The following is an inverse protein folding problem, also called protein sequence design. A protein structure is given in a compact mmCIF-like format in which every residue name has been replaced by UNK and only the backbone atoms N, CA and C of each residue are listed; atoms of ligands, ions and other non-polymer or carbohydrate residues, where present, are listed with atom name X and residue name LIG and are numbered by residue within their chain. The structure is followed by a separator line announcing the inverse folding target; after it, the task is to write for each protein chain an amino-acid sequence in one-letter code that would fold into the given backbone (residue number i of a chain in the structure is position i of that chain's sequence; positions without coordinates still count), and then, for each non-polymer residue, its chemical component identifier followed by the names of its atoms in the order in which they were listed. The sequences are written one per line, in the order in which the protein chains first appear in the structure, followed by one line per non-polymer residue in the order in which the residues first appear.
data_IF_671188200602
#
_entry.id   IF_671188200602
#
_cell.length_a   1.000
_cell.length_b   1.000
_cell.length_c   1.000
_cell.angle_alpha   90.00
_cell.angle_beta   90.00
_cell.angle_gamma   90.00
#
_symmetry.space_group_name_H-M   'P 1'
#
loop_
_entity.id
_entity.type
_entity.pdbx_description
1 polymer ?
#
# COMPACT_ATOMS: atom_id res chain seq x y z
N UNK A 1 -3.63 -14.08 12.57
CA UNK A 1 -2.81 -14.23 11.62
C UNK A 1 -2.77 -13.15 11.10
N UNK A 2 -1.10 -13.04 10.90
CA UNK A 2 -0.49 -11.78 10.14
C UNK A 2 -0.19 -12.52 8.60
N UNK A 3 -0.91 -11.37 8.47
CA UNK A 3 -0.54 -11.72 6.55
C UNK A 3 0.09 -9.97 6.29
N UNK A 4 1.02 -9.49 5.11
CA UNK A 4 1.67 -8.65 4.89
C UNK A 4 1.57 -9.10 3.76
N UNK A 5 1.90 -7.41 2.95
CA UNK A 5 1.73 -7.00 1.41
C UNK A 5 3.14 -5.89 1.53
N UNK A 6 3.93 -6.22 0.20
CA UNK A 6 4.81 -5.64 -0.62
C UNK A 6 4.39 -4.85 -1.70
N UNK A 7 4.84 -3.95 -2.29
CA UNK A 7 4.41 -2.85 -3.34
C UNK A 7 6.22 -3.00 -3.64
N UNK A 8 6.52 -3.60 -4.80
CA UNK A 8 7.96 -3.74 -5.66
C UNK A 8 7.46 -3.56 -7.20
N UNK A 9 8.74 -3.31 -7.57
CA UNK A 9 8.44 -2.87 -9.32
C UNK A 9 10.20 -3.20 -9.53
N UNK A 10 10.73 -3.17 -10.56
CA UNK A 10 12.50 -2.81 -11.64
C UNK A 10 12.82 -2.13 -10.70
N UNK A 11 12.59 -0.78 -10.13
CA UNK A 11 13.10 -0.03 -9.85
C UNK A 11 12.98 -0.05 -8.14
N UNK A 12 12.84 -1.03 -7.68
CA UNK A 12 12.78 -1.44 -6.45
C UNK A 12 13.96 -1.46 -5.25
N UNK A 13 14.29 -1.29 -4.02
CA UNK A 13 15.23 -1.51 -3.09
C UNK A 13 15.73 -3.42 -3.02
N UNK A 14 16.34 -3.67 -2.83
CA UNK A 14 17.07 -4.78 -3.05
C UNK A 14 16.83 -6.03 -3.99
N UNK A 15 16.82 -7.07 -3.92
CA UNK A 15 16.44 -8.27 -4.60
C UNK A 15 15.08 -8.33 -4.97
N UNK A 16 14.30 -8.32 -5.68
CA UNK A 16 12.57 -8.61 -5.67
C UNK A 16 12.26 -9.71 -7.01
N UNK A 17 12.20 -10.66 -6.41
CA UNK A 17 11.61 -12.09 -7.35
C UNK A 17 10.03 -12.16 -6.91
N UNK A 18 9.38 -12.44 -7.96
CA UNK A 18 7.75 -13.23 -7.42
C UNK A 18 7.91 -13.83 -6.21
N UNK A 19 9.01 -15.06 -5.99
CA UNK A 19 8.71 -15.69 -4.23
C UNK A 19 9.86 -15.19 -3.82
N UNK A 20 10.79 -14.83 -3.62
CA UNK A 20 11.78 -14.08 -3.40
C UNK A 20 12.20 -12.97 -3.27
N UNK A 21 12.37 -12.74 -2.10
CA UNK A 21 12.82 -11.01 -1.56
C UNK A 21 14.22 -10.49 -0.72
N UNK A 22 15.36 -10.32 -1.21
CA UNK A 22 16.87 -9.67 -0.69
C UNK A 22 16.76 -8.51 -0.36
N UNK A 23 17.15 -7.78 0.48
CA UNK A 23 17.28 -6.60 1.20
C UNK A 23 19.09 -6.30 0.27
N UNK A 24 19.03 -5.26 0.56
CA UNK A 24 20.26 -4.87 -1.00
C UNK A 24 21.25 -5.04 -0.43
N UNK A 25 21.38 -4.68 1.12
CA UNK A 25 22.59 -5.47 1.84
C UNK A 25 23.31 -6.90 2.18
N UNK A 26 21.92 -8.08 1.55
CA UNK A 26 22.41 -9.25 1.46
C UNK A 26 22.90 -9.09 -0.07
N UNK A 27 23.45 -8.56 -0.87
CA UNK A 27 23.84 -8.12 -2.19
C UNK A 27 24.96 -7.64 -2.12
N UNK A 28 24.93 -6.34 -1.56
CA UNK A 28 26.03 -5.67 -1.88
C UNK A 28 26.59 -5.36 -0.58
N UNK A 29 26.36 -5.91 0.87
CA UNK A 29 27.29 -5.62 1.33
C UNK A 29 26.63 -4.27 2.59
N UNK A 30 27.13 -4.58 3.97
CA UNK A 30 26.37 -3.35 4.74
C UNK A 30 26.84 -1.94 4.04
N UNK A 31 25.72 -0.63 4.36
CA UNK A 31 26.05 0.25 4.24
C UNK A 31 27.24 1.09 5.25
N UNK A 32 28.02 1.97 4.59
CA UNK A 32 29.25 2.62 5.77
C UNK A 32 28.83 3.96 5.84
N UNK A 33 28.53 4.06 7.29
CA UNK A 33 28.36 5.76 7.37
C UNK A 33 26.90 6.31 6.94
N UNK A 34 25.72 5.61 6.67
CA UNK A 34 24.66 5.91 6.98
C UNK A 34 23.64 5.88 8.30
N UNK A 35 22.92 6.80 8.48
CA UNK A 35 21.98 6.57 10.03
C UNK A 35 20.75 5.48 9.81
N UNK A 36 20.72 5.48 10.67
CA UNK A 36 19.35 4.29 10.87
C UNK A 36 17.81 4.68 10.26
N UNK A 37 18.07 6.14 10.34
CA UNK A 37 16.96 6.79 10.41
C UNK A 37 16.88 6.96 8.40
N UNK A 38 18.33 7.15 8.07
CA UNK A 38 18.15 7.53 6.55
C UNK A 38 17.69 5.94 5.60
N UNK A 39 18.31 4.94 6.24
CA UNK A 39 17.86 3.54 5.91
C UNK A 39 16.81 2.88 6.30
N UNK A 40 15.93 3.71 7.01
CA UNK A 40 14.75 3.45 7.67
C UNK A 40 13.51 4.09 6.17
N UNK A 41 14.19 5.51 6.16
CA UNK A 41 13.82 6.26 5.15
C UNK A 41 13.23 5.93 3.62
N UNK A 42 14.54 5.21 3.21
CA UNK A 42 14.91 4.57 1.95
C UNK A 42 14.17 3.41 1.62
N UNK A 43 14.17 2.77 2.87
CA UNK A 43 13.27 1.18 2.87
C UNK A 43 11.84 1.75 2.47
N UNK A 44 11.18 2.79 3.66
CA UNK A 44 10.00 2.81 2.97
C UNK A 44 9.34 3.83 2.09
N UNK A 45 10.14 4.54 1.24
CA UNK A 45 10.50 4.65 -0.11
C UNK A 45 10.43 3.41 -1.02
N UNK A 46 10.36 2.33 -1.13
CA UNK A 46 10.91 1.40 -1.54
C UNK A 46 11.51 1.47 -2.94
N UNK A 47 12.23 2.71 -2.77
CA UNK A 47 13.06 2.82 -4.26
C UNK A 47 14.64 2.75 -3.83
N UNK A 48 15.31 1.93 -4.79
CA UNK A 48 16.48 1.63 -5.38
C UNK A 48 17.41 3.00 -4.97
N UNK A 49 17.48 3.72 -4.23
CA UNK A 49 18.12 4.45 -3.76
C UNK A 49 19.63 4.74 -3.36
N UNK A 50 19.77 3.73 -2.53
CA UNK A 50 20.79 2.88 -1.94
C UNK A 50 20.96 1.56 -1.42
N UNK A 51 22.02 1.17 -2.79
CA UNK A 51 22.20 -0.66 -2.64
C UNK A 51 22.69 -1.29 -1.78
N UNK A 52 22.77 -0.92 -0.65
CA UNK A 52 23.47 -0.92 0.99
C UNK A 52 22.20 -1.11 1.43
N UNK A 53 21.09 -0.81 1.45
CA UNK A 53 19.91 -0.76 2.58
C UNK A 53 19.79 -1.96 3.04
N UNK A 54 19.49 -2.52 4.53
CA UNK A 54 19.37 -3.85 5.02
C UNK A 54 17.90 -3.94 5.61
N UNK A 55 16.88 -3.30 5.11
CA UNK A 55 15.64 -3.53 5.40
C UNK A 55 14.80 -3.26 3.81
N UNK A 56 13.74 -4.21 4.13
CA UNK A 56 12.72 -4.38 3.08
C UNK A 56 11.71 -4.08 4.07
N UNK A 57 10.84 -4.02 3.44
CA UNK A 57 9.43 -2.82 4.01
C UNK A 57 8.27 -3.83 3.64
N UNK A 58 7.46 -4.08 4.61
CA UNK A 58 6.04 -4.51 4.14
C UNK A 58 5.21 -3.78 5.02
N UNK A 59 3.76 -4.00 4.73
CA UNK A 59 2.53 -3.21 5.45
C UNK A 59 1.44 -4.45 5.51
N UNK A 60 0.48 -3.98 7.13
CA UNK A 60 -0.24 -4.81 7.36
C UNK A 60 -1.66 -4.41 6.34
N UNK A 61 -1.77 -3.73 5.05
CA UNK A 61 -2.72 -2.51 4.65
C UNK A 61 -2.69 -2.95 3.60
N UNK A 62 -3.72 -3.56 2.57
CA UNK A 62 -3.81 -3.59 1.19
C UNK A 62 -4.20 -2.20 0.52
N UNK A 63 -5.12 -1.71 1.37
CA UNK A 63 -4.88 0.12 1.12
C UNK A 63 -4.00 0.75 0.85
N UNK A 64 -2.92 0.52 1.77
CA UNK A 64 -1.26 1.29 1.82
C UNK A 64 -1.15 0.58 0.53
N UNK A 65 -0.61 -0.43 0.13
CA UNK A 65 -0.02 -1.45 -1.09
C UNK A 65 -0.35 -0.74 -2.75
N UNK A 66 -2.12 -1.23 -2.24
CA UNK A 66 -2.65 -0.32 -3.56
C UNK A 66 -2.41 1.09 -4.10
N UNK A 67 -2.50 2.28 -2.72
CA UNK A 67 -2.21 3.56 -3.22
C UNK A 67 -0.51 3.73 -3.77
N UNK A 68 0.14 2.85 -2.80
CA UNK A 68 1.69 2.60 -3.19
C UNK A 68 1.94 1.78 -4.63
N UNK A 69 1.40 1.08 -4.93
CA UNK A 69 1.65 0.50 -6.61
C UNK A 69 1.01 1.34 -7.26
N UNK A 70 -0.29 2.35 -7.49
CA UNK A 70 -0.68 3.72 -7.95
C UNK A 70 -0.01 4.83 -8.43
N UNK A 71 0.94 5.40 -7.07
CA UNK A 71 1.91 6.29 -6.74
C UNK A 71 3.08 5.94 -7.67
N UNK A 72 3.45 4.71 -7.88
CA UNK A 72 4.69 4.46 -8.81
C UNK A 72 4.33 4.24 -10.13
N UNK A 73 3.16 3.80 -10.53
CA UNK A 73 2.45 3.92 -11.61
C UNK A 73 2.58 5.31 -12.61
N UNK A 74 2.24 6.18 -11.59
CA UNK A 74 2.06 7.38 -11.88
C UNK A 74 3.73 8.10 -11.87
N UNK A 75 4.36 7.67 -11.32
CA UNK A 75 5.78 7.91 -11.09
C UNK A 75 6.29 7.54 -12.61
N UNK A 76 5.55 6.77 -13.00
CA UNK A 76 6.45 6.15 -14.17
C UNK A 76 7.13 4.79 -14.26
N UNK A 77 7.45 4.49 -13.10
CA UNK A 77 7.41 2.75 -12.68
C UNK A 77 6.84 1.87 -13.35
N UNK A 78 7.74 0.96 -14.05
CA UNK A 78 7.00 -0.24 -14.97
C UNK A 78 7.21 -1.89 -14.11
N UNK A 79 6.86 -2.33 -14.12
CA UNK A 79 6.21 -4.56 -13.69
C UNK A 79 6.53 -4.00 -12.02
N UNK A 80 5.50 -3.31 -11.89
CA UNK A 80 4.59 -3.17 -10.44
C UNK A 80 3.96 -4.20 -9.90
N UNK A 81 4.35 -4.80 -8.87
CA UNK A 81 3.86 -5.96 -8.27
C UNK A 81 3.31 -5.50 -7.32
N UNK A 82 2.48 -6.30 -6.40
CA UNK A 82 1.94 -6.75 -4.96
C UNK A 82 2.23 -8.00 -4.40
N UNK A 83 3.09 -8.38 -3.79
CA UNK A 83 3.23 -9.23 -2.93
C UNK A 83 2.24 -9.44 -1.64
N UNK A 84 1.81 -10.87 -1.37
CA UNK A 84 0.89 -10.89 -0.40
C UNK A 84 1.86 -12.15 0.50
N UNK A 85 1.75 -11.91 1.57
CA UNK A 85 3.16 -12.77 2.62
C UNK A 85 2.10 -13.37 3.69
N UNK A 86 1.99 -15.15 3.29
CA UNK A 86 1.50 -16.04 4.42
C UNK A 86 2.56 -15.87 5.37
N UNK A 87 2.92 -15.21 6.64
CA UNK A 87 4.26 -15.08 7.61
C UNK A 87 4.43 -16.69 8.14
N UNK A 88 3.16 -17.31 8.43
CA UNK A 88 2.99 -18.19 9.01
C UNK A 88 3.61 -19.47 8.30
N UNK A 89 3.58 -19.90 7.02
CA UNK A 89 4.30 -20.42 5.73
C UNK A 89 5.48 -19.89 5.90
N UNK A 90 5.71 -18.98 5.22
CA UNK A 90 6.67 -18.40 4.47
C UNK A 90 8.62 -18.23 5.72
N UNK A 91 9.38 -18.47 5.35
CA UNK A 91 11.12 -18.49 5.31
C UNK A 91 11.72 -17.96 5.05
N UNK A 92 12.88 -17.74 5.86
CA UNK A 92 14.14 -17.19 5.29
C UNK A 92 14.85 -18.99 4.15
N UNK A 93 15.78 -18.46 3.63
CA UNK A 93 16.53 -19.31 2.29
C UNK A 93 16.84 -20.88 3.30
N UNK A 94 17.51 -20.33 4.99
CA UNK A 94 18.05 -21.18 5.51
C UNK A 94 16.91 -22.21 6.22
N UNK A 95 15.60 -22.09 5.79
CA UNK A 95 14.31 -22.39 6.49
C UNK A 95 14.10 -21.75 7.81
N UNK A 96 14.76 -20.67 8.46
CA UNK A 96 14.00 -20.13 9.88
C UNK A 96 13.23 -19.47 9.82
N UNK A 97 12.64 -18.69 10.74
CA UNK A 97 11.05 -18.20 10.76
C UNK A 97 11.62 -16.71 10.38
N UNK A 98 10.88 -15.93 9.98
CA UNK A 98 10.84 -14.36 9.32
C UNK A 98 10.46 -13.55 10.84
N UNK A 99 11.44 -12.80 11.03
CA UNK A 99 11.63 -11.66 11.86
C UNK A 99 11.07 -10.44 11.29
N UNK A 100 9.34 -9.85 11.89
CA UNK A 100 9.32 -8.47 11.35
C UNK A 100 9.48 -7.67 12.90
N UNK A 101 10.12 -6.02 12.41
CA UNK A 101 9.87 -5.36 12.97
C UNK A 101 8.85 -4.12 13.06
N UNK A 102 7.85 -3.52 13.93
CA UNK A 102 7.23 -2.51 13.32
C UNK A 102 8.07 -1.25 13.39
N UNK A 103 7.28 -0.49 12.47
CA UNK A 103 8.12 0.92 12.16
C UNK A 103 7.85 1.35 13.21
N UNK A 104 6.81 2.10 13.64
CA UNK A 104 6.51 2.99 14.65
C UNK A 104 7.28 2.33 16.04
N UNK A 105 7.07 0.88 16.29
CA UNK A 105 7.96 0.49 17.80
C UNK A 105 9.32 0.92 17.17
N UNK A 106 10.06 0.17 16.30
CA UNK A 106 11.98 0.58 15.78
C UNK A 106 11.83 1.80 16.12
N UNK A 107 11.35 2.86 15.23
CA UNK A 107 11.23 4.57 15.95
C UNK A 107 10.88 4.90 16.92
N UNK A 108 10.39 4.55 17.86
CA UNK A 108 10.02 4.92 19.13
C UNK A 108 11.33 5.00 19.79
N UNK A 109 12.27 3.24 19.94
CA UNK A 109 13.09 2.48 20.52
C UNK A 109 14.17 3.18 20.23
N UNK A 110 14.01 4.28 18.79
CA UNK A 110 15.76 4.69 18.21
C UNK A 110 14.90 6.30 18.60
N UNK A 111 14.24 6.83 19.31
CA UNK A 111 14.47 8.19 19.68
C UNK A 111 14.15 9.53 18.60
N UNK A 112 13.56 7.97 17.19
CA UNK A 112 13.06 8.70 16.13
C UNK A 112 11.85 9.23 16.15
N UNK A 113 11.35 10.72 15.96
CA UNK A 113 9.92 11.38 15.91
C UNK A 113 9.56 11.31 14.46
N UNK A 114 8.83 10.10 14.25
CA UNK A 114 8.03 10.20 13.07
C UNK A 114 6.78 11.29 13.19
N UNK A 115 6.66 11.53 12.02
CA UNK A 115 5.41 12.62 11.98
C UNK A 115 4.03 12.18 12.59
N UNK A 116 3.82 12.95 13.38
CA UNK A 116 2.26 12.49 14.05
C UNK A 116 1.20 12.61 13.16
N UNK A 117 0.00 12.62 12.78
CA UNK A 117 -0.90 12.53 12.36
C UNK A 117 -2.14 13.88 13.55
N UNK A 118 -2.83 14.53 12.53
CA UNK A 118 -3.56 15.57 13.42
C UNK A 118 -4.07 14.98 14.46
N UNK A 119 -4.54 14.24 14.65
CA UNK A 119 -4.90 13.46 15.82
C UNK A 119 -3.91 12.87 17.24
N UNK A 120 -2.24 13.48 16.82
CA UNK A 120 -1.34 12.86 17.43
C UNK A 120 -1.09 11.75 17.30
N UNK A 121 -1.69 10.71 16.34
CA UNK A 121 -1.41 9.18 16.28
C UNK A 121 0.47 9.34 15.39
N UNK A 122 1.17 8.30 15.98
CA UNK A 122 1.90 8.16 14.73
C UNK A 122 1.93 7.71 13.76
N UNK A 123 2.24 8.51 12.65
CA UNK A 123 2.35 7.58 11.39
C UNK A 123 3.25 6.42 11.56
N UNK A 124 3.16 5.48 10.25
CA UNK A 124 3.93 4.31 10.53
C UNK A 124 3.35 3.38 11.37
N UNK A 125 2.30 3.14 11.59
CA UNK A 125 1.67 2.29 12.44
C UNK A 125 0.99 0.65 11.30
N UNK A 126 0.65 0.85 10.04
CA UNK A 126 0.54 -0.23 9.27
C UNK A 126 2.15 -0.76 8.80
N UNK A 127 2.86 -0.44 8.81
CA UNK A 127 4.34 -0.47 8.34
C UNK A 127 5.31 -1.43 9.31
N UNK A 128 5.85 -2.46 8.63
CA UNK A 128 6.88 -3.10 8.74
C UNK A 128 7.96 -3.29 8.39
N UNK A 129 9.16 -3.61 8.93
CA UNK A 129 10.67 -3.72 8.29
C UNK A 129 10.93 -5.10 8.88
N UNK A 130 11.59 -5.84 7.52
CA UNK A 130 12.45 -7.00 8.07
C UNK A 130 13.67 -6.66 7.31
N UNK A 131 15.07 -7.75 8.11
CA UNK A 131 16.53 -7.15 7.55
C UNK A 131 16.54 -9.09 6.98
N UNK A 132 15.64 -9.90 7.03
CA UNK A 132 15.65 -11.02 6.45
C UNK A 132 15.14 -11.07 4.77
N UNK A 133 16.51 -12.53 4.38
CA UNK A 133 15.80 -12.45 2.86
C UNK A 133 14.95 -13.43 3.21
N UNK A 134 13.30 -13.35 2.73
CA UNK A 134 12.23 -13.96 2.28
C UNK A 134 11.98 -14.59 1.36
N UNK A 135 11.63 -16.02 1.45
CA UNK A 135 11.55 -16.84 0.53
C UNK A 135 9.49 -17.05 0.70
N UNK A 136 8.78 -17.23 0.06
CA UNK A 136 7.35 -16.94 -0.08
C UNK A 136 7.10 -18.46 -0.57
N UNK A 137 5.94 -18.68 0.46
CA UNK A 137 5.70 -19.78 1.19
C UNK A 137 4.30 -20.67 1.64
N UNK A 138 3.61 -21.72 1.29
CA UNK A 138 1.91 -21.49 1.21
C UNK A 138 1.53 -20.75 0.91
N UNK A 139 0.18 -19.74 1.17
CA UNK A 139 -0.75 -19.43 0.63
C UNK A 139 -0.14 -17.71 -0.31
N UNK A 140 0.81 -17.45 0.33
CA UNK A 140 1.95 -16.52 0.08
C UNK A 140 1.46 -16.48 -1.61
N UNK A 141 1.34 -15.31 -2.50
CA UNK A 141 0.65 -14.92 -3.84
C UNK A 141 1.52 -13.59 -4.29
N UNK A 142 1.74 -13.57 -5.39
CA UNK A 142 1.92 -12.29 -6.07
C UNK A 142 0.92 -11.83 -7.23
N UNK A 143 0.82 -10.72 -7.54
CA UNK A 143 0.15 -10.32 -8.23
C UNK A 143 0.75 -8.73 -9.28
N UNK A 144 0.16 -8.88 -11.04
CA UNK A 144 1.14 -7.54 -11.41
C UNK A 144 -0.23 -6.58 -11.35
N UNK A 145 0.20 -5.26 -10.84
CA UNK A 145 -1.00 -4.21 -10.71
C UNK A 145 -1.91 -4.00 -11.62
N UNK A 146 -1.28 -4.28 -12.95
CA UNK A 146 -2.12 -3.96 -14.05
C UNK A 146 -3.08 -5.23 -13.95
N UNK A 147 -3.13 -6.74 -13.77
CA UNK A 147 -3.77 -7.73 -13.51
C UNK A 147 -4.97 -7.07 -12.38
N UNK A 148 -4.56 -6.40 -11.63
CA UNK A 148 -5.61 -5.81 -10.94
C UNK A 148 -6.36 -5.19 -11.45
N UNK A 149 -6.02 -4.05 -12.23
CA UNK A 149 -6.61 -3.06 -12.84
C UNK A 149 -7.63 -3.78 -13.77
N UNK A 150 -6.89 -4.45 -14.87
CA UNK A 150 -7.87 -5.36 -16.19
C UNK A 150 -8.74 -6.02 -15.20
N UNK A 151 -8.73 -6.87 -13.93
CA UNK A 151 -9.62 -7.57 -13.55
C UNK A 151 -10.50 -6.77 -12.88
N UNK A 152 -10.69 -5.32 -12.72
CA UNK A 152 -11.72 -4.65 -12.53
C UNK A 152 -11.52 -3.81 -11.06
N UNK A 153 -10.40 -4.14 -10.60
CA UNK A 153 -9.88 -2.96 -9.21
C UNK A 153 -10.66 -1.96 -9.01
N UNK A 154 -10.98 -0.89 -10.20
CA UNK A 154 -11.38 0.48 -10.27
C UNK A 154 -12.58 0.57 -10.21
N UNK A 155 -13.48 -0.71 -10.87
CA UNK A 155 -14.54 -1.02 -11.40
C UNK A 155 -15.33 -1.15 -9.62
N UNK A 156 -14.78 -1.99 -8.96
CA UNK A 156 -15.07 -2.14 -7.63
C UNK A 156 -14.56 -0.93 -6.75
N UNK A 157 -13.55 -0.52 -6.76
CA UNK A 157 -13.51 0.95 -5.82
C UNK A 157 -13.09 1.58 -6.46
N UNK A 158 -13.52 2.89 -7.14
CA UNK A 158 -13.57 3.88 -7.82
C UNK A 158 -12.60 4.60 -7.33
N UNK A 159 -13.04 5.34 -6.28
CA UNK A 159 -12.19 6.15 -5.24
C UNK A 159 -10.82 5.92 -4.84
N UNK A 160 -10.01 4.88 -5.07
CA UNK A 160 -8.59 4.44 -4.96
C UNK A 160 -7.95 4.57 -6.26
N UNK A 161 -8.82 4.96 -7.66
CA UNK A 161 -8.03 5.80 -8.55
C UNK A 161 -8.42 6.89 -8.39
N UNK A 162 -9.12 7.59 -7.98
CA UNK A 162 -9.87 9.06 -8.18
C UNK A 162 -8.22 10.00 -6.81
N UNK A 163 -8.14 8.75 -5.81
CA UNK A 163 -7.08 9.50 -4.90
C UNK A 163 -6.10 9.42 -6.07
N UNK A 164 -5.28 8.15 -6.29
CA UNK A 164 -3.57 8.25 -6.89
C UNK A 164 -3.79 9.84 -8.09
N UNK A 165 -4.81 9.66 -8.87
CA UNK A 165 -4.62 10.79 -10.01
C UNK A 165 -4.64 11.99 -9.48
N UNK A 166 -5.01 12.58 -7.95
CA UNK A 166 -4.70 13.18 -7.54
C UNK A 166 -2.97 14.08 -6.47
N UNK A 167 -2.42 15.05 -7.52
CA UNK A 167 -1.18 15.54 -7.68
C UNK A 167 0.01 14.66 -7.13
N UNK A 168 1.10 15.06 -8.01
CA UNK A 168 2.24 14.37 -7.85
C UNK A 168 2.67 15.29 -6.37
N UNK A 169 3.24 14.64 -5.06
CA UNK A 169 4.09 14.92 -4.34
C UNK A 169 3.62 14.83 -2.79
N UNK A 170 3.52 16.01 -2.09
CA UNK A 170 3.45 15.70 -0.47
C UNK A 170 2.33 15.15 0.20
N UNK A 171 1.18 15.19 -0.45
CA UNK A 171 -0.29 15.25 -0.59
C UNK A 171 -0.26 13.17 -0.39
N UNK A 172 0.06 12.53 -0.75
CA UNK A 172 -0.32 11.13 -0.92
C UNK A 172 -0.37 10.52 0.31
N UNK A 173 0.14 11.06 1.98
CA UNK A 173 -0.70 10.56 3.07
C UNK A 173 -1.91 11.09 3.73
N UNK A 174 -2.17 12.33 2.75
CA UNK A 174 -3.04 13.05 2.76
C UNK A 174 -4.76 12.03 2.16
N UNK A 175 -4.51 12.05 0.74
CA UNK A 175 -5.02 11.12 0.41
C UNK A 175 -5.71 10.18 0.90
N UNK A 176 -4.58 8.98 1.12
CA UNK A 176 -4.64 7.85 1.84
C UNK A 176 -5.57 7.59 2.67
N UNK A 177 -5.14 9.21 3.81
CA UNK A 177 -5.97 9.24 5.00
C UNK A 177 -7.87 9.77 4.44
N UNK A 178 -7.47 10.60 4.02
CA UNK A 178 -9.63 11.04 3.37
C UNK A 178 -10.12 9.74 2.76
N UNK A 179 -9.14 8.50 1.73
CA UNK A 179 -9.76 7.55 1.58
C UNK A 179 -9.91 6.76 2.71
N UNK A 180 -9.32 5.86 3.46
CA UNK A 180 -9.75 5.52 4.80
C UNK A 180 -10.66 6.19 5.25
N UNK A 181 -10.80 7.64 5.57
CA UNK A 181 -12.11 8.21 6.31
C UNK A 181 -13.30 8.00 5.50
N UNK A 182 -12.80 8.12 4.54
CA UNK A 182 -14.55 7.68 3.06
C UNK A 182 -15.07 6.21 3.47
N UNK A 183 -13.81 5.08 3.37
CA UNK A 183 -14.13 3.64 3.91
C UNK A 183 -14.60 3.34 4.61
N UNK A 184 -14.23 3.96 6.27
CA UNK A 184 -14.21 3.62 7.48
C UNK A 184 -14.62 4.27 8.34
N UNK A 185 -15.65 5.30 7.65
CA UNK A 185 -16.73 6.64 8.67
C UNK A 185 -17.63 5.41 9.45
N UNK A 186 -17.69 5.34 10.64
CA UNK A 186 -18.64 4.68 11.06
C UNK A 186 -19.84 4.91 11.10
N UNK A 187 -20.30 5.81 10.38
CA UNK A 187 -21.53 6.08 9.77
C UNK A 187 -21.56 6.01 8.66
N UNK A 188 -20.87 5.34 8.30
CA UNK A 188 -21.37 4.77 6.43
C UNK A 188 -21.17 3.28 6.44
N UNK A 189 -21.89 2.59 5.66
CA UNK A 189 -21.82 0.81 5.43
C UNK A 189 -22.02 1.19 3.96
N UNK A 190 -20.81 -0.10 3.52
CA UNK A 190 -20.74 0.14 1.63
C UNK A 190 -21.33 -1.43 1.87
N UNK A 191 -22.55 -1.71 0.92
CA UNK A 191 -23.56 -2.82 0.13
C UNK A 191 -22.51 -3.63 -0.18
N UNK A 192 -22.82 -4.93 0.23
CA UNK A 192 -22.07 -6.25 -0.55
C UNK A 192 -22.73 -6.72 -1.32
N UNK A 193 -23.01 -6.77 -3.03
CA UNK A 193 -23.94 -7.45 -3.57
C UNK A 193 -23.32 -8.60 -4.02
N UNK A 194 -23.55 -9.65 -4.56
CA UNK A 194 -23.03 -10.86 -5.19
C UNK A 194 -22.10 -10.68 -6.49
N UNK A 195 -22.46 -9.62 -7.03
CA UNK A 195 -21.57 -9.45 -8.05
C UNK A 195 -20.47 -8.77 -7.35
N UNK A 196 -20.64 -7.38 -6.51
CA UNK A 196 -19.66 -7.16 -5.87
C UNK A 196 -18.69 -8.23 -5.24
N UNK A 197 -18.97 -9.53 -4.68
CA UNK A 197 -18.19 -10.58 -4.33
C UNK A 197 -17.47 -10.93 -5.53
N UNK A 198 -17.86 -11.40 -5.97
CA UNK A 198 -17.55 -12.11 -7.49
C UNK A 198 -16.34 -11.37 -8.58
N UNK A 199 -16.79 -9.78 -8.59
CA UNK A 199 -15.59 -8.72 -9.06
C UNK A 199 -14.69 -9.02 -7.84
N UNK A 200 -14.50 -8.77 -6.46
CA UNK A 200 -13.57 -9.15 -5.67
C UNK A 200 -12.95 -10.65 -5.71
N UNK A 201 -13.47 -11.65 -6.11
CA UNK A 201 -12.57 -12.92 -6.10
C UNK A 201 -12.26 -12.80 -7.37
N UNK A 202 -12.57 -12.51 -8.52
CA UNK A 202 -11.40 -11.52 -9.45
C UNK A 202 -10.36 -11.11 -10.05
N UNK A 203 -10.51 -10.54 -9.08
CA UNK A 203 -9.82 -9.42 -8.72
C UNK A 203 -8.27 -10.15 -7.98
N UNK A 204 -9.01 -11.19 -6.70
CA UNK A 204 -8.48 -11.46 -5.73
C UNK A 204 -7.62 -12.76 -6.83
N UNK A 205 -8.08 -13.42 -7.78
CA UNK A 205 -7.77 -14.43 -8.83
C UNK A 205 -6.20 -13.95 -9.50
N UNK A 206 -5.94 -12.91 -9.63
CA UNK A 206 -4.62 -12.35 -9.56
C UNK A 206 -3.50 -12.81 -9.58
N UNK A 207 -4.20 -12.93 -7.90
CA UNK A 207 -2.83 -13.55 -7.32
C UNK A 207 -2.39 -14.50 -7.44
N UNK A 208 -1.36 -14.79 -7.98
CA UNK A 208 -0.63 -16.07 -8.14
C UNK A 208 0.30 -16.87 -7.56
N UNK A 209 0.10 -17.99 -6.86
CA UNK A 209 0.57 -18.91 -6.20
C UNK A 209 2.23 -19.15 -6.52
N UNK A 210 3.04 -19.90 -6.45
CA UNK A 210 4.14 -20.54 -6.63
C UNK A 210 4.13 -21.67 -7.06
N UNK A 211 3.15 -22.35 -6.65
CA UNK A 211 2.48 -24.08 -6.78
C UNK A 211 1.13 -24.27 -7.47
N UNK A 212 0.86 -24.70 -8.66
CA UNK A 212 0.46 -24.86 -9.29
C UNK A 212 -0.37 -25.72 -8.59
N UNK A 213 -0.60 -26.39 -7.41
CA UNK A 213 -1.69 -27.53 -6.45
C UNK A 213 -2.80 -26.05 -5.67
N UNK A 214 -2.02 -25.08 -5.86
CA UNK A 214 -3.26 -23.53 -4.90
C UNK A 214 -4.25 -23.43 -5.62
N UNK A 215 -5.52 -23.61 -4.76
CA UNK A 215 -6.19 -22.79 -5.30
C UNK A 215 -6.46 -21.45 -5.89
N UNK A 216 -7.18 -21.34 -7.10
CA UNK A 216 -7.06 -19.93 -7.91
C UNK A 216 -7.24 -18.76 -7.24
N UNK A 217 -7.89 -19.11 -6.31
CA UNK A 217 -8.53 -18.32 -5.27
C UNK A 217 -7.90 -17.85 -4.24
N UNK A 218 -6.89 -17.03 -3.52
CA UNK A 218 -6.92 -17.33 -1.84
C UNK A 218 -7.91 -16.27 -1.31
N UNK A 219 -8.70 -17.51 -0.44
CA UNK A 219 -9.45 -16.80 0.75
C UNK A 219 -9.15 -15.77 1.46
N UNK A 220 -7.87 -15.66 1.57
CA UNK A 220 -7.28 -14.57 2.77
C UNK A 220 -6.92 -12.75 1.44
N UNK A 221 -6.70 -13.36 0.69
CA UNK A 221 -6.83 -12.49 -0.62
C UNK A 221 -7.77 -11.35 -0.82
N UNK A 222 -8.82 -12.33 -1.34
CA UNK A 222 -10.48 -12.51 -1.17
C UNK A 222 -10.67 -11.18 0.04
N UNK A 223 -10.50 -12.00 0.66
CA UNK A 223 -10.96 -11.10 2.69
C UNK A 223 -10.43 -9.77 2.61
N UNK A 224 -9.30 -9.76 2.20
CA UNK A 224 -8.55 -8.45 2.34
C UNK A 224 -9.13 -7.10 1.17
N UNK A 225 -9.65 -7.91 0.35
CA UNK A 225 -10.50 -6.90 -1.46
C UNK A 225 -11.80 -6.79 -0.52
N UNK A 226 -12.57 -7.70 0.22
CA UNK A 226 -13.96 -7.26 0.86
C UNK A 226 -13.69 -6.54 1.81
N UNK A 227 -12.63 -6.72 2.54
CA UNK A 227 -12.29 -5.68 3.94
C UNK A 227 -11.75 -4.14 3.54
N UNK A 228 -11.55 -3.79 2.35
CA UNK A 228 -11.14 -2.51 1.93
C UNK A 228 -12.25 -1.17 2.29
N UNK A 229 -13.77 -1.95 2.69
CA UNK A 229 -14.59 -0.62 2.99
C UNK A 229 -15.53 -1.66 4.11
N UNK A 230 -15.44 -0.73 4.84
CA UNK A 230 -16.84 -0.96 6.46
C UNK A 230 -17.82 -1.84 5.79
N UNK A 231 -18.31 -2.62 6.48
CA UNK A 231 -19.96 -3.51 5.98
C UNK A 231 -20.53 -3.75 7.12
N UNK A 232 -21.99 -3.45 7.19
CA UNK A 232 -22.91 -4.11 7.49
C UNK A 232 -22.75 -5.43 8.37
N UNK A 233 -24.03 -5.50 9.19
CA UNK A 233 -23.83 -6.91 9.10
C UNK A 233 -24.85 -7.91 8.76
N UNK A 234 -25.83 -6.86 7.74
CA UNK A 234 -26.83 -7.69 6.93
C UNK A 234 -25.49 -8.13 5.53
N UNK A 235 -24.42 -7.49 5.34
CA UNK A 235 -23.39 -7.87 4.22
C UNK A 235 -22.70 -9.49 4.53
N UNK A 236 -22.62 -9.53 6.09
CA UNK A 236 -22.29 -10.42 6.54
C UNK A 236 -22.84 -12.07 6.09
N UNK A 237 -24.46 -11.68 6.03
CA UNK A 237 -25.40 -12.60 6.05
C UNK A 237 -25.65 -13.31 4.78
N UNK A 238 -24.79 -11.40 3.68
CA UNK A 238 -24.71 -11.88 2.27
C UNK A 238 -23.98 -12.89 1.69
N UNK A 239 -22.56 -12.42 2.28
CA UNK A 239 -21.39 -13.37 2.23
C UNK A 239 -21.61 -14.74 2.32
N UNK A 240 -22.27 -15.31 3.63
CA UNK A 240 -22.16 -16.08 4.30
C UNK A 240 -23.66 -17.11 3.08
N UNK A 241 -24.25 -16.52 2.66
CA UNK A 241 -25.33 -17.23 1.33
C UNK A 241 -24.67 -17.42 0.37
N UNK A 242 -23.83 -16.12 -0.22
CA UNK A 242 -22.94 -16.42 -1.15
C UNK A 242 -21.68 -17.88 -1.49
N UNK A 243 -21.43 -17.68 -0.31
CA UNK A 243 -19.71 -18.78 -0.03
C UNK A 243 -20.88 -20.02 0.18
N UNK A 244 -22.09 -20.20 1.02
CA UNK A 244 -22.74 -21.44 0.57
C UNK A 244 -22.94 -22.19 -0.87
N UNK A 245 -23.37 -21.48 -1.79
CA UNK A 245 -23.30 -21.53 -3.27
C UNK A 245 -21.84 -21.83 -4.26
N UNK A 246 -20.96 -20.83 -3.75
CA UNK A 246 -19.88 -20.49 -4.61
C UNK A 246 -18.76 -21.05 -3.96
N UNK A 247 -18.80 -21.85 -2.95
CA UNK A 247 -17.27 -23.14 -2.51
C UNK A 247 -17.56 -23.75 -2.22
N UNK A 248 -16.51 -24.86 -2.41
CA UNK A 248 -16.51 -26.27 -1.49
C UNK A 248 -15.69 -25.89 -0.52
N UNK A 249 -15.81 -27.34 0.56
CA UNK A 249 -15.05 -27.27 1.50
C UNK A 249 -13.85 -27.36 0.81
N UNK A 250 -12.60 -26.75 1.66
CA UNK A 250 -11.10 -27.17 1.11
C UNK A 250 -10.75 -28.29 1.36
N UNK A 251 -10.17 -28.97 0.66
CA UNK A 251 -9.20 -30.32 0.95
C UNK A 251 -7.78 -30.01 1.37
N UNK A 252 -7.43 -30.45 2.31
CA UNK A 252 -6.44 -30.12 3.32
C UNK A 252 -5.50 -31.36 3.23
N UNK A 253 -4.42 -31.88 1.81
CA UNK A 253 -3.41 -32.87 1.68
C UNK A 253 -2.75 -32.67 3.14
N UNK A 254 -3.22 -34.14 3.88
CA UNK A 254 -2.43 -33.91 5.27
C UNK A 254 -0.81 -34.59 5.11
N UNK A 255 -0.53 -35.09 3.72
CA UNK A 255 0.96 -35.32 3.56
C UNK A 255 2.19 -34.36 3.60
N UNK A 256 1.66 -33.22 3.73
CA UNK A 256 2.72 -32.15 3.66
C UNK A 256 2.70 -31.70 5.11
N UNK A 257 1.70 -31.85 6.01
CA UNK A 257 1.56 -31.31 7.60
C UNK A 257 2.54 -32.22 8.51
N UNK A 258 3.12 -33.46 8.13
CA UNK A 258 4.15 -33.68 8.86
C UNK A 258 5.48 -32.98 8.92
N UNK A 259 5.72 -31.88 9.84
CA UNK A 259 6.54 -31.60 10.53
C UNK A 259 6.81 -29.96 10.61
N UNK A 260 5.34 -29.57 10.20
CA UNK A 260 5.17 -27.70 10.59
C UNK A 260 4.95 -27.93 12.18
N UNK A 261 5.78 -27.64 12.71
CA UNK A 261 5.33 -27.00 14.40
C UNK A 261 3.94 -26.56 14.13
N UNK A 262 2.78 -25.82 14.37
CA UNK A 262 1.93 -24.82 14.19
C UNK A 262 2.35 -24.67 15.19
N UNK A 263 2.77 -23.34 15.26
CA UNK A 263 3.10 -22.36 16.43
C UNK A 263 2.08 -21.09 16.00
N UNK A 264 0.97 -21.46 16.74
CA UNK A 264 0.16 -20.91 16.82
C UNK A 264 -0.05 -19.34 17.09
N UNK A 265 0.84 -18.46 16.14
CA UNK A 265 0.89 -17.04 16.29
C UNK A 265 -0.53 -16.74 15.67
N UNK A 266 -1.52 -16.66 16.61
CA UNK A 266 -2.80 -16.47 16.54
C UNK A 266 -2.97 -15.04 17.06
N UNK A 267 -2.19 -14.97 17.67
CA UNK A 267 -2.12 -13.21 18.66
C UNK A 267 -0.36 -12.80 18.80
N UNK A 268 0.39 -12.76 17.83
CA UNK A 268 1.60 -11.55 17.66
C UNK A 268 1.16 -10.44 18.19
N UNK A 269 1.33 -9.99 19.68
CA UNK A 269 0.45 -8.75 20.43
C UNK A 269 1.58 -7.63 19.26
N UNK A 270 2.47 -8.23 18.75
CA UNK A 270 3.33 -7.13 17.41
C UNK A 270 2.75 -7.04 16.40
N UNK A 271 1.31 -7.22 16.37
CA UNK A 271 0.81 -7.02 15.08
C UNK A 271 -0.71 -6.97 15.28
N UNK A 272 -1.10 -6.82 16.82
CA UNK A 272 -1.96 -6.27 17.27
C UNK A 272 -2.37 -4.69 17.23
N UNK A 273 -2.27 -3.47 15.90
CA UNK A 273 -2.14 -2.44 15.94
C UNK A 273 -3.96 -2.02 15.11
N UNK A 274 -4.25 -0.89 16.22
CA UNK A 274 -5.72 -0.59 15.87
C UNK A 274 -5.50 -0.65 14.03
N UNK A 275 -5.82 -1.15 13.54
CA UNK A 275 -6.26 -0.81 12.07
C UNK A 275 -7.93 -1.27 11.39
N UNK A 276 -8.63 -0.04 10.96
CA UNK A 276 -10.12 -0.64 10.78
C UNK A 276 -10.19 -1.59 9.79
N UNK A 277 -9.30 -1.76 9.00
CA UNK A 277 -9.11 -2.57 7.77
C UNK A 277 -8.70 -4.32 7.91
N UNK A 278 -7.84 -4.56 9.53
CA UNK A 278 -7.72 -5.35 9.97
C UNK A 278 -9.08 -6.38 11.11
N UNK A 279 -9.93 -4.96 11.64
CA UNK A 279 -11.00 -5.06 12.17
C UNK A 279 -11.83 -6.20 11.29
N UNK A 280 -11.81 -5.96 10.21
CA UNK A 280 -13.39 -5.77 9.28
C UNK A 280 -12.58 -7.18 8.20
N UNK A 281 -10.72 -7.18 8.23
CA UNK A 281 -10.55 -8.37 7.82
C UNK A 281 -10.71 -9.53 8.59
N UNK A 282 -10.90 -9.46 9.93
CA UNK A 282 -11.07 -10.48 10.61
C UNK A 282 -11.97 -11.24 10.79
N UNK A 283 -13.33 -10.37 10.77
CA UNK A 283 -14.31 -10.43 10.49
C UNK A 283 -15.33 -11.21 8.96
N UNK A 284 -14.45 -10.69 8.31
CA UNK A 284 -14.88 -11.45 6.76
C UNK A 284 -14.22 -12.48 6.32
N UNK A 285 -12.55 -12.63 6.82
CA UNK A 285 -11.69 -13.85 7.09
C UNK A 285 -12.34 -15.01 7.49
N UNK A 286 -12.91 -14.78 8.64
CA UNK A 286 -13.64 -16.28 9.75
C UNK A 286 -14.50 -16.62 8.48
N UNK A 287 -15.18 -15.93 8.15
CA UNK A 287 -16.51 -16.95 6.75
C UNK A 287 -15.99 -17.37 6.06
N UNK A 288 -14.85 -16.60 4.93
CA UNK A 288 -14.25 -17.39 4.05
C UNK A 288 -13.37 -18.64 4.23
N UNK A 289 -12.92 -19.09 5.60
CA UNK A 289 -11.68 -20.14 6.12
C UNK A 289 -12.49 -21.50 6.20
N UNK A 290 -11.57 -22.18 5.59
CA UNK A 290 -11.77 -23.37 4.80
C UNK A 290 -12.82 -24.02 4.15
N UNK A 291 -12.72 -22.95 2.93
CA UNK A 291 -13.69 -23.57 1.68
C UNK A 291 -12.46 -22.61 0.28
N UNK A 292 -12.78 -23.63 -0.78
CA UNK A 292 -12.35 -23.19 -1.77
C UNK A 292 -13.49 -22.08 -2.79
N UNK A 293 -12.91 -21.45 -3.11
CA UNK A 293 -13.84 -20.52 -4.37
C UNK A 293 -13.99 -21.56 -5.49
N UNK A 294 -14.99 -21.50 -6.09
CA UNK A 294 -15.43 -22.20 -7.56
C UNK A 294 -15.04 -21.73 -8.61
N UNK A 295 -14.21 -22.34 -9.58
CA UNK A 295 -13.89 -21.84 -10.55
C UNK A 295 -14.93 -20.76 -11.60
N UNK A 296 -16.04 -21.13 -11.31
CA UNK A 296 -17.37 -21.19 -12.36
C UNK A 296 -17.46 -19.67 -11.43
N UNK A 297 -17.22 -18.93 -10.71
CA UNK A 297 -17.72 -17.68 -10.18
C UNK A 297 -16.59 -16.73 -10.79
N UNK A 298 -15.26 -16.79 -11.38
CA UNK A 298 -14.36 -16.32 -12.40
C UNK A 298 -14.80 -15.80 -13.43
N UNK A 299 -15.85 -16.85 -13.89
CA UNK A 299 -17.27 -16.98 -14.96
C UNK A 299 -18.36 -15.45 -14.58
N UNK A 300 -18.72 -15.37 -13.56
CA UNK A 300 -19.47 -15.01 -13.32
C UNK A 300 -19.71 -13.46 -14.14
N UNK A 301 -21.33 -12.58 -14.24
CA UNK A 301 -21.00 -11.17 -14.50
C UNK A 301 -20.44 -10.62 -13.30
N UNK A 302 -19.67 -9.15 -13.64
CA UNK A 302 -18.61 -8.77 -12.76
C UNK A 302 -19.30 -7.05 -12.63
N UNK A 303 -20.25 -7.09 -13.40
CA UNK A 303 -20.34 -5.57 -13.62
C UNK A 303 -20.96 -4.95 -12.53
N UNK A 304 -20.02 -3.57 -11.75
CA UNK A 304 -20.87 -2.84 -11.01
C UNK A 304 -22.09 -2.14 -11.73
N UNK A 305 -23.23 -1.58 -11.53
CA UNK A 305 -23.63 -0.68 -12.38
C UNK A 305 -23.28 0.43 -12.21
N UNK A 306 -22.85 1.33 -13.52
CA UNK A 306 -22.40 2.60 -13.28
C UNK A 306 -23.22 3.60 -12.40
N UNK A 307 -24.11 4.01 -11.94
CA UNK A 307 -24.79 4.58 -11.19
C UNK A 307 -24.03 4.35 -9.53
N UNK A 308 -23.65 3.55 -9.06
CA UNK A 308 -22.73 2.97 -8.13
C UNK A 308 -21.43 3.11 -8.01
N UNK A 309 -21.13 2.93 -9.22
CA UNK A 309 -19.57 3.92 -9.50
C UNK A 309 -19.41 5.68 -9.30
N UNK A 310 -20.49 5.88 -10.35
CA UNK A 310 -20.34 7.82 -10.13
C UNK A 310 -20.68 8.11 -8.52
N UNK A 311 -21.80 7.56 -8.18
CA UNK A 311 -21.96 7.81 -6.50
C UNK A 311 -21.27 8.10 -5.62
N UNK A 312 -20.36 7.28 -5.70
CA UNK A 312 -18.74 6.80 -4.70
C UNK A 312 -17.81 7.71 -5.23
N UNK A 313 -17.91 8.26 -6.13
CA UNK A 313 -17.03 9.03 -6.61
C UNK A 313 -17.23 10.43 -6.60
N UNK A 314 -18.58 10.75 -6.77
CA UNK A 314 -19.23 12.08 -6.35
C UNK A 314 -18.80 12.32 -4.61
N UNK A 315 -19.30 11.07 -3.95
CA UNK A 315 -18.74 11.45 -2.34
C UNK A 315 -17.19 11.50 -2.06
N UNK A 316 -16.97 10.88 -2.54
CA UNK A 316 -14.94 11.04 -2.92
C UNK A 316 -14.63 12.38 -2.76
N UNK A 317 -15.48 12.92 -3.91
CA UNK A 317 -15.17 14.28 -4.28
C UNK A 317 -15.57 15.41 -3.20
N UNK A 318 -16.72 15.61 -2.79
CA UNK A 318 -17.73 15.88 -1.48
C UNK A 318 -17.08 15.81 -0.69
N UNK A 319 -16.58 14.80 0.01
CA UNK A 319 -15.67 14.47 1.19
C UNK A 319 -14.18 15.17 1.24
N UNK A 320 -13.95 14.96 -0.23
CA UNK A 320 -12.59 15.52 -0.12
C UNK A 320 -12.31 17.42 0.01
N UNK A 321 -13.41 17.81 -0.62
CA UNK A 321 -13.48 19.17 -0.60
C UNK A 321 -13.89 19.98 0.79
N UNK A 322 -14.85 19.10 1.45
CA UNK A 322 -15.05 19.69 2.72
C UNK A 322 -13.60 19.44 3.94
N UNK A 323 -13.02 18.62 3.57
CA UNK A 323 -11.85 18.06 4.09
C UNK A 323 -10.56 18.89 3.98
N UNK A 324 -10.62 19.37 2.52
CA UNK A 324 -9.55 20.69 2.27
C UNK A 324 -10.53 21.82 2.86
N UNK A 325 -11.64 22.07 2.77
CA UNK A 325 -11.78 23.66 3.01
C UNK A 325 -12.05 23.55 4.55
N UNK A 326 -11.81 22.41 5.55
CA UNK A 326 -11.44 22.44 6.89
C UNK A 326 -10.20 22.94 7.26
N UNK A 327 -9.12 22.12 6.34
CA UNK A 327 -8.12 22.33 6.25
C UNK A 327 -7.35 23.96 6.58
N UNK A 328 -8.15 24.51 5.35
CA UNK A 328 -7.89 25.82 4.92
C UNK A 328 -8.29 26.30 5.88
N UNK A 329 -9.16 26.49 6.60
CA UNK A 329 -10.33 27.19 7.36
C UNK A 329 -9.47 27.17 8.89
N UNK A 330 -8.97 25.75 9.08
CA UNK A 330 -8.21 25.75 10.62
C UNK A 330 -6.57 25.85 10.78
N UNK A 331 -6.29 26.75 9.54
CA UNK A 331 -4.88 27.16 9.69
C UNK A 331 -4.82 28.73 10.36
N UNK A 332 -4.27 28.96 11.56
CA UNK A 332 -4.11 30.04 11.77
C UNK A 332 -3.70 31.09 10.53
N UNK A 333 -4.81 32.20 10.36
CA UNK A 333 -4.25 32.94 9.09
C UNK A 333 -2.72 33.26 10.03
N UNK A 334 -2.01 32.81 8.78
CA UNK A 334 -0.64 33.47 9.07
C UNK A 334 -0.81 34.77 8.98
N UNK A 335 -0.15 34.99 10.34
CA UNK A 335 -0.85 36.98 10.67
C UNK A 335 -0.03 37.60 9.09
N UNK A 336 -0.75 38.61 8.74
CA UNK A 336 -0.24 39.86 7.53
C UNK A 336 1.34 39.63 8.11
N UNK A 337 2.66 39.06 7.33
CA UNK A 337 3.46 39.90 7.76
C UNK A 337 3.38 41.31 6.63
N UNK A 338 3.45 41.68 8.12
CA UNK A 338 3.41 43.29 7.54
C UNK A 338 4.38 43.76 6.52
N UNK A 339 3.89 44.70 5.52
CA UNK A 339 4.66 45.67 4.83
C UNK A 339 5.23 45.98 5.80
N UNK A 340 6.69 45.62 6.06
CA UNK A 340 7.81 46.15 6.32
C UNK A 340 8.85 46.08 5.15
N UNK A 341 8.40 47.14 4.28
CA UNK A 341 9.34 48.16 3.79
C UNK A 341 10.43 48.48 4.84
N UNK A 342 11.26 47.74 5.06
CA UNK A 342 12.46 48.00 5.96
C UNK A 342 13.67 48.11 4.49
N UNK A 343 13.95 49.75 4.52
CA UNK A 343 14.85 49.80 3.94
C UNK A 343 16.06 49.31 4.34
N UNK A 344 17.05 48.36 3.36
CA UNK A 344 17.98 47.92 3.70
C UNK A 344 19.10 49.41 3.38
N UNK A 345 19.29 50.17 4.82
CA UNK A 345 20.68 50.66 4.64
C UNK A 345 21.66 49.58 4.74
N UNK A 346 22.24 49.88 3.71
CA UNK A 346 23.60 49.08 3.27
C UNK A 346 24.56 49.80 3.97
N UNK A 347 25.82 49.58 5.18
CA UNK A 347 26.37 49.59 5.54
C UNK A 347 27.50 49.58 3.84
N UNK A 348 27.85 50.83 3.74
CA UNK A 348 29.35 50.57 2.40
C UNK A 348 30.35 49.63 3.22
N UNK A 349 31.19 49.32 2.08
CA UNK A 349 32.16 48.15 2.32
C UNK A 349 32.03 46.85 2.21
N UNK A 350 32.40 46.42 1.23
CA UNK A 350 33.06 45.40 0.41
C UNK A 350 32.46 45.22 -1.26
N UNK A 351 32.72 45.17 -2.01
CA UNK A 351 33.22 45.28 -3.17
C UNK A 351 33.70 43.89 -3.63
N UNK A 352 33.10 42.53 -3.94
CA UNK A 352 33.31 42.06 -5.22
C UNK A 352 31.67 41.61 -5.73
N UNK A 353 32.56 41.45 -7.17
CA UNK A 353 31.28 41.52 -7.94
C UNK A 353 31.20 40.15 -8.16
N UNK A 354 30.52 39.21 -7.76
CA UNK A 354 29.90 37.59 -8.42
C UNK A 354 28.06 38.34 -9.18
N UNK A 355 28.75 38.23 -10.45
CA UNK A 355 27.81 38.17 -11.23
C UNK A 355 26.80 37.07 -11.18
N UNK A 356 25.59 37.64 -11.23
CA UNK A 356 24.70 36.61 -10.66
C UNK A 356 24.13 36.39 -12.23
N UNK A 357 23.94 34.79 -13.03
CA UNK A 357 23.73 34.44 -14.27
C UNK A 357 22.26 35.21 -13.94
N UNK A 358 21.85 36.43 -15.16
CA UNK A 358 20.96 37.00 -15.66
C UNK A 358 19.52 35.63 -16.37
N UNK A 359 18.88 35.33 -15.67
CA UNK A 359 18.23 33.85 -16.11
C UNK A 359 17.60 34.61 -17.90
N UNK A 360 18.33 34.25 -18.73
CA UNK A 360 17.89 34.48 -20.20
C UNK A 360 16.14 33.69 -20.33
N UNK A 361 15.15 34.99 -21.12
CA UNK A 361 13.82 34.91 -21.72
C UNK A 361 13.85 33.49 -22.26
N UNK A 362 12.96 32.23 -21.94
CA UNK A 362 12.87 31.31 -22.85
C UNK A 362 12.39 31.14 -24.09
N UNK A 363 12.34 32.13 -24.98
CA UNK A 363 12.67 32.42 -26.13
C UNK A 363 13.90 32.50 -26.83
N UNK A 364 15.24 32.57 -26.54
CA UNK A 364 16.14 32.03 -27.21
C UNK A 364 16.59 31.00 -27.30
N UNK A 365 16.23 29.89 -26.15
CA UNK A 365 16.50 28.28 -26.04
C UNK A 365 16.30 27.66 -27.04
N UNK A 366 14.82 27.74 -27.81
CA UNK A 366 14.17 27.05 -28.84
C UNK A 366 14.77 27.16 -30.57
N UNK A 367 15.89 28.40 -30.38
CA UNK A 367 16.62 28.66 -31.85
C UNK A 367 17.96 27.85 -31.81
N UNK A 368 18.50 27.51 -30.53
CA UNK A 368 19.92 27.34 -30.79
C UNK A 368 19.79 25.07 -30.52
N UNK A 369 18.16 25.12 -30.57
CA UNK A 369 18.05 23.55 -30.93
C UNK A 369 17.89 23.29 -31.88
N UNK A 370 17.63 24.42 -33.19
CA UNK A 370 17.07 24.12 -34.32
C UNK A 370 18.21 24.45 -35.15
N UNK A 371 19.55 24.63 -35.27
CA UNK A 371 20.46 24.76 -36.01
C UNK A 371 21.41 23.86 -35.59
N UNK A 372 21.87 22.60 -34.49
CA UNK A 372 22.67 21.53 -34.37
C UNK A 372 21.61 20.03 -35.04
N UNK A 373 20.54 20.27 -35.94
CA UNK A 373 20.00 19.37 -36.20
C UNK A 373 20.13 19.33 -38.09
N UNK A 374 20.89 20.07 -38.57
CA UNK A 374 21.53 20.16 -39.90
C UNK A 374 23.01 19.80 -39.98
#
# INVERSE_FOLDING_TARGET
MAYLFRVYSDQSNGFNDRFEFKPASAIFGPAPGMTLKAQLIIALSGKLIAPHNPYIFWTISLHLALQLAHKRQAAGETNIRIAFLDIKASRTPAGGLLQFESVASFAARLGLALKKDRDGTPRGLAEFVTMNSVVMKGDSRTASFDALISNGLYKLYPSIEHAAGMRSGSGFNLELRLLQQLYYDPGRKWSLSRTKIALAAKIASAFVAKDASTCKVANQVLGFFLSLQTRDMDDQKALRAWSKTNTKPEVIDLTEASGIEIIDITHDSKFDISNPEMDTFRSTSAILKGRTILDSVLGMCTTVPEREIRAEVELWHKQREENYAAHRASKPLRGQRGFRRGAKVFPDHARHPREFPVRKPRTEVYKQRRERRY
#
